data_IF_819267229109
#
_entry.id   IF_819267229109
#
_cell.length_a   1.000
_cell.length_b   1.000
_cell.length_c   1.000
_cell.angle_alpha   90.00
_cell.angle_beta   90.00
_cell.angle_gamma   90.00
#
_symmetry.space_group_name_H-M   'P 1'
#
loop_
_entity.id
_entity.type
_entity.pdbx_description
1 polymer ?
#
# COMPACT_ATOMS: atom_id res chain seq x y z
N UNK A 1 0.27 22.26 3.97
CA UNK A 1 1.49 21.46 3.10
C UNK A 1 1.53 21.54 1.89
N UNK A 2 2.72 22.29 1.66
CA UNK A 2 3.26 22.28 0.15
C UNK A 2 4.41 21.51 -0.37
N UNK A 3 4.95 20.90 0.18
CA UNK A 3 5.96 19.89 0.73
C UNK A 3 5.57 18.24 -0.13
N UNK A 4 6.76 17.58 -0.52
CA UNK A 4 6.32 16.36 -1.07
C UNK A 4 7.07 15.61 0.01
N UNK A 5 8.07 16.28 0.78
CA UNK A 5 9.25 15.56 2.14
C UNK A 5 8.46 15.13 2.61
N UNK A 6 7.69 15.15 3.12
CA UNK A 6 6.87 14.48 4.24
C UNK A 6 6.33 12.77 3.64
N UNK A 7 5.57 12.76 2.16
CA UNK A 7 5.29 11.93 1.87
C UNK A 7 6.39 10.53 1.85
N UNK A 8 7.53 11.29 0.52
CA UNK A 8 9.35 10.90 0.31
C UNK A 8 9.57 9.89 1.61
N UNK A 9 9.69 10.82 3.10
CA UNK A 9 10.68 10.15 4.25
C UNK A 9 9.19 9.21 4.55
N UNK A 10 8.36 9.09 4.27
CA UNK A 10 7.31 8.22 5.30
C UNK A 10 6.85 6.81 4.00
N UNK A 11 7.86 7.20 2.79
CA UNK A 11 7.27 5.90 1.66
C UNK A 11 8.37 6.12 0.64
N UNK A 12 8.62 7.01 0.12
CA UNK A 12 9.56 6.77 -1.39
C UNK A 12 11.00 6.96 -0.97
N UNK A 13 11.23 6.96 -0.20
CA UNK A 13 12.99 6.83 0.37
C UNK A 13 13.08 5.75 1.20
N UNK A 14 12.23 4.63 1.36
CA UNK A 14 12.27 3.54 1.66
C UNK A 14 13.18 2.54 1.09
N UNK A 15 14.19 2.10 1.50
CA UNK A 15 15.16 0.91 0.47
C UNK A 15 14.17 0.08 -0.13
N UNK A 16 12.91 -0.78 0.53
CA UNK A 16 11.96 -1.60 0.15
C UNK A 16 11.09 -1.10 -0.07
N UNK A 17 10.78 0.05 -0.71
CA UNK A 17 10.13 1.05 -1.22
C UNK A 17 9.38 0.01 -2.89
N UNK A 18 8.63 -0.77 -3.12
CA UNK A 18 8.40 -1.20 -4.66
C UNK A 18 7.19 -0.61 -5.00
N UNK A 19 7.27 0.62 -6.43
CA UNK A 19 6.15 0.79 -7.20
C UNK A 19 5.19 0.00 -7.60
N UNK A 20 5.48 -1.15 -7.65
CA UNK A 20 4.54 -2.37 -8.31
C UNK A 20 3.71 -2.32 -6.89
N UNK A 21 3.91 -2.41 -5.80
CA UNK A 21 3.11 -2.54 -4.71
C UNK A 21 2.06 -1.09 -4.66
N UNK A 22 2.12 0.14 -5.49
CA UNK A 22 1.26 1.09 -5.32
C UNK A 22 0.32 1.49 -6.57
N UNK A 23 -0.85 1.01 -6.28
CA UNK A 23 -1.52 1.32 -7.44
C UNK A 23 -2.28 2.40 -7.11
N UNK A 24 -2.98 3.17 -8.41
CA UNK A 24 -3.54 4.82 -8.90
C UNK A 24 -4.59 4.01 -9.97
N UNK A 25 -5.97 4.43 -9.18
CA UNK A 25 -7.21 4.55 -10.20
C UNK A 25 -7.25 5.98 -10.66
N UNK A 26 -7.53 5.63 -11.97
CA UNK A 26 -7.61 6.80 -12.65
C UNK A 26 -9.20 6.66 -13.00
N UNK A 27 -10.09 7.78 -13.58
CA UNK A 27 -11.18 7.65 -14.12
C UNK A 27 -11.24 7.90 -15.71
N UNK A 28 -12.33 8.21 -16.47
CA UNK A 28 -12.14 7.94 -17.55
C UNK A 28 -11.80 9.52 -18.88
N UNK A 29 -11.54 10.43 -17.86
CA UNK A 29 -10.66 11.53 -18.09
C UNK A 29 -9.33 11.28 -17.85
N UNK A 30 -8.75 10.80 -17.13
CA UNK A 30 -7.44 10.55 -16.71
C UNK A 30 -7.22 11.32 -15.15
N UNK A 31 -7.98 11.54 -14.36
CA UNK A 31 -8.03 12.18 -12.93
C UNK A 31 -7.72 10.99 -12.41
N UNK A 32 -7.32 11.26 -11.14
CA UNK A 32 -7.09 10.69 -10.28
C UNK A 32 -8.32 10.17 -8.95
N UNK A 33 -8.61 8.89 -9.66
CA UNK A 33 -10.05 8.38 -8.85
C UNK A 33 -9.77 7.83 -6.87
N UNK A 34 -8.32 7.41 -7.27
CA UNK A 34 -8.45 6.45 -5.66
C UNK A 34 -6.63 6.56 -5.57
N UNK A 35 -6.26 5.66 -4.72
CA UNK A 35 -4.95 4.95 -4.57
C UNK A 35 -4.79 3.54 -3.86
N UNK A 36 -4.21 3.00 -3.68
CA UNK A 36 -3.32 1.86 -2.39
C UNK A 36 -2.23 1.48 -2.59
N UNK A 37 -1.37 1.17 -1.44
CA UNK A 37 -0.38 0.55 -1.58
C UNK A 37 -0.45 -0.42 -0.24
N UNK A 38 0.75 -1.41 -0.66
CA UNK A 38 0.86 -3.01 -0.14
C UNK A 38 2.57 -2.41 0.04
N UNK A 39 2.65 -3.55 0.92
CA UNK A 39 4.20 -4.20 1.48
C UNK A 39 4.50 -4.74 2.53
N UNK A 40 5.28 -5.26 2.72
CA UNK A 40 5.86 -6.31 3.33
C UNK A 40 6.66 -5.55 5.02
N UNK A 41 6.25 -6.37 6.29
CA UNK A 41 7.30 -6.04 7.09
C UNK A 41 8.23 -6.72 6.99
N UNK A 42 9.49 -6.43 8.27
CA UNK A 42 10.82 -6.89 8.34
C UNK A 42 10.17 -8.23 8.90
N UNK A 43 11.54 -9.79 8.56
CA UNK A 43 11.66 -10.63 9.73
C UNK A 43 11.86 -10.30 11.10
N UNK A 44 12.21 -11.59 11.64
CA UNK A 44 12.11 -11.12 12.73
C UNK A 44 13.19 -11.08 13.66
N UNK A 45 14.30 -10.86 12.52
CA UNK A 45 15.96 -10.48 13.19
C UNK A 45 15.74 -8.85 12.40
N UNK A 46 15.24 -8.36 12.09
CA UNK A 46 14.90 -7.13 10.88
C UNK A 46 16.21 -7.02 9.87
N UNK A 47 16.46 -8.09 9.54
CA UNK A 47 17.31 -8.33 8.23
C UNK A 47 16.72 -7.85 6.75
N UNK A 48 15.64 -8.61 6.62
CA UNK A 48 15.22 -8.38 5.35
C UNK A 48 13.44 -8.55 5.57
N UNK A 49 12.59 -8.01 4.48
CA UNK A 49 11.58 -8.34 4.05
C UNK A 49 10.66 -9.42 4.68
N UNK A 50 9.55 -9.82 5.53
CA UNK A 50 9.09 -11.05 5.14
C UNK A 50 8.09 -11.22 4.59
N UNK A 51 8.43 -11.75 3.33
CA UNK A 51 6.89 -11.50 2.34
C UNK A 51 5.90 -12.56 2.63
N UNK A 52 5.72 -13.56 3.93
CA UNK A 52 5.00 -14.69 3.95
C UNK A 52 4.05 -13.72 4.77
N UNK A 53 3.83 -12.38 5.02
CA UNK A 53 2.91 -11.56 5.68
C UNK A 53 2.76 -10.11 4.69
N UNK A 54 1.71 -10.02 3.83
CA UNK A 54 1.47 -8.75 3.57
C UNK A 54 0.85 -7.71 4.24
N UNK A 55 1.15 -6.36 4.09
CA UNK A 55 0.10 -5.70 4.70
C UNK A 55 -0.51 -4.85 3.61
N UNK A 56 -1.68 -4.65 3.04
CA UNK A 56 -2.82 -3.08 2.67
C UNK A 56 -2.31 -2.49 3.63
N UNK A 57 -1.34 -1.14 3.55
CA UNK A 57 -1.07 -0.07 4.38
C UNK A 57 -2.29 0.97 3.73
N UNK A 58 -2.11 1.23 3.16
CA UNK A 58 -3.64 2.39 2.48
C UNK A 58 -4.23 1.82 1.69
N UNK A 59 -5.46 2.31 1.56
CA UNK A 59 -6.31 2.60 0.42
C UNK A 59 -7.76 4.34 0.54
N UNK A 60 -7.58 5.28 -0.30
CA UNK A 60 -8.44 5.72 0.17
C UNK A 60 -9.00 6.63 -1.59
N UNK A 61 -10.50 6.75 -1.98
CA UNK A 61 -10.74 7.04 -2.69
C UNK A 61 -12.15 7.98 -2.94
N UNK A 62 -11.51 8.76 -4.03
CA UNK A 62 -12.05 10.02 -3.78
C UNK A 62 -13.69 10.47 -3.80
N UNK A 63 -14.04 11.00 -2.59
CA UNK A 63 -15.85 11.13 -2.12
C UNK A 63 -16.53 10.47 -3.23
N UNK A 64 -16.63 11.25 -4.78
CA UNK A 64 -17.02 11.35 -5.82
C UNK A 64 -16.85 10.09 -6.36
N UNK A 65 -15.97 9.27 -6.31
CA UNK A 65 -15.86 7.73 -6.73
C UNK A 65 -16.07 6.45 -6.01
N UNK A 66 -16.50 7.07 -4.76
CA UNK A 66 -16.58 6.24 -3.39
C UNK A 66 -18.33 5.17 -4.10
N UNK A 67 -18.23 4.26 -3.53
CA UNK A 67 -19.42 2.83 -3.66
C UNK A 67 -19.48 2.33 -5.34
N UNK A 68 -18.68 3.15 -6.06
CA UNK A 68 -18.93 2.59 -7.69
C UNK A 68 -17.50 1.27 -7.71
N UNK A 69 -17.20 0.48 -6.67
CA UNK A 69 -16.19 -0.45 -6.35
C UNK A 69 -14.85 0.16 -6.68
N UNK A 70 -14.48 1.14 -6.92
CA UNK A 70 -12.86 1.44 -7.18
C UNK A 70 -11.90 0.81 -5.98
N UNK A 71 -12.76 0.79 -4.51
CA UNK A 71 -12.05 0.52 -3.48
C UNK A 71 -11.91 -0.88 -3.56
N UNK A 72 -12.43 -1.64 -3.83
CA UNK A 72 -12.55 -2.75 -3.99
C UNK A 72 -11.74 -3.82 -4.78
N UNK A 73 -11.44 -2.90 -6.39
CA UNK A 73 -10.57 -3.55 -7.15
C UNK A 73 -9.25 -3.05 -6.92
N UNK A 74 -9.02 -1.73 -6.10
CA UNK A 74 -7.60 -0.99 -5.50
C UNK A 74 -7.15 -2.53 -4.19
N UNK A 75 -8.10 -2.71 -3.84
CA UNK A 75 -8.08 -3.70 -2.18
C UNK A 75 -7.61 -5.10 -3.33
N UNK A 76 -8.35 -5.56 -4.05
CA UNK A 76 -7.96 -6.72 -5.06
C UNK A 76 -6.92 -6.69 -5.53
N UNK A 77 -6.00 -5.68 -6.27
CA UNK A 77 -4.95 -5.42 -6.85
C UNK A 77 -3.87 -5.60 -5.60
N UNK A 78 -3.89 -4.87 -4.24
CA UNK A 78 -2.51 -4.91 -3.60
C UNK A 78 -3.02 -6.93 -3.10
N UNK A 79 -4.26 -7.38 -2.82
CA UNK A 79 -4.34 -8.57 -2.62
C UNK A 79 -3.70 -9.88 -3.63
N UNK A 80 -3.49 -9.24 -4.89
CA UNK A 80 -2.83 -9.86 -6.07
C UNK A 80 -1.32 -9.93 -6.18
N UNK A 81 -0.95 -8.60 -5.55
CA UNK A 81 0.45 -8.29 -5.27
C UNK A 81 1.03 -8.97 -4.90
N UNK A 82 0.57 -8.69 -3.28
CA UNK A 82 0.47 -9.53 -2.08
C UNK A 82 1.22 -11.34 -2.27
N UNK A 83 0.62 -11.65 -2.92
CA UNK A 83 -0.20 -13.27 -3.06
C UNK A 83 1.07 -13.43 -4.18
N UNK A 84 0.89 -13.08 -5.25
CA UNK A 84 2.07 -12.96 -6.20
C UNK A 84 3.78 -12.63 -5.44
N UNK A 85 3.77 -12.20 -4.47
CA UNK A 85 5.28 -12.03 -4.06
C UNK A 85 5.22 -13.21 -2.95
N UNK A 86 4.52 -14.38 -2.51
CA UNK A 86 4.32 -15.14 -1.55
C UNK A 86 3.73 -15.40 -0.22
N UNK A 87 2.41 -13.81 -0.30
CA UNK A 87 1.94 -14.00 1.03
C UNK A 87 1.25 -14.63 1.39
N UNK A 88 1.01 -15.25 2.50
CA UNK A 88 0.36 -16.26 2.80
C UNK A 88 -0.92 -15.37 3.85
N UNK A 89 -0.71 -14.63 4.69
CA UNK A 89 -1.83 -13.89 5.17
C UNK A 89 -1.66 -12.45 4.55
N UNK A 90 -2.18 -11.79 4.93
CA UNK A 90 -2.85 -10.37 4.70
C UNK A 90 -3.69 -9.97 5.67
N UNK A 91 -2.91 -8.11 5.99
CA UNK A 91 -3.31 -7.87 6.96
C UNK A 91 -4.07 -6.20 6.15
N UNK A 92 -4.65 -5.95 6.94
CA UNK A 92 -5.35 -4.32 6.14
C UNK A 92 -5.31 -3.49 7.68
N UNK A 93 -4.48 -2.49 7.58
CA UNK A 93 -3.84 -1.50 8.04
C UNK A 93 -2.35 -2.47 8.55
N UNK A 94 -1.68 -1.20 8.67
CA UNK A 94 -0.02 -1.64 9.62
C UNK A 94 -0.38 -1.52 11.37
N UNK A 95 0.24 -2.85 11.85
CA UNK A 95 0.06 -2.87 13.39
C UNK A 95 1.83 -3.42 13.63
N UNK A 96 2.16 -3.13 15.07
CA UNK A 96 3.39 -3.44 14.91
C UNK A 96 3.24 -5.20 15.23
N UNK A 97 4.30 -5.87 14.39
CA UNK A 97 5.95 -5.26 14.08
C UNK A 97 5.62 -4.78 12.38
N UNK A 98 4.40 -5.53 12.06
CA UNK A 98 4.08 -5.35 10.48
C UNK A 98 3.60 -3.85 10.03
N UNK A 99 5.16 -3.20 9.74
CA UNK A 99 4.36 -1.57 9.54
C UNK A 99 5.37 -0.68 9.25
N UNK A 100 5.26 -1.24 7.15
CA UNK A 100 6.33 -0.88 6.30
C UNK A 100 6.11 0.51 6.19
N UNK A 101 5.03 1.59 6.10
CA UNK A 101 4.99 2.96 5.47
C UNK A 101 3.93 3.68 6.41
N UNK A 102 4.01 4.93 6.03
CA UNK A 102 3.28 6.58 6.44
C UNK A 102 3.33 6.09 7.81
N UNK A 103 4.17 6.37 8.45
CA UNK A 103 4.70 6.38 10.13
C UNK A 103 3.69 5.29 11.21
N UNK A 104 2.95 4.19 10.49
CA UNK A 104 2.13 3.44 10.24
C UNK A 104 0.97 3.58 11.36
N UNK A 105 0.44 4.59 11.39
CA UNK A 105 -0.52 4.60 11.60
C UNK A 105 -2.00 3.54 11.56
#
# INVERSE_FOLDING_TARGET
LRSHTALDNAVFNKPYFDPAGFFVAEDDAGRLAGFAHAGFGPNDDLSALDHSHGVVCAIAVRPEHRRKKVGTELLRRCEDYLRGLGARVLRAGPIRPVKPFYLGV
#
